data_IF_500731211746
#
_entry.id   IF_500731211746
#
_cell.length_a   1.000
_cell.length_b   1.000
_cell.length_c   1.000
_cell.angle_alpha   90.00
_cell.angle_beta   90.00
_cell.angle_gamma   90.00
#
_symmetry.space_group_name_H-M   'P 1'
#
loop_
_entity.id
_entity.type
_entity.pdbx_description
1 polymer ?
#
# COMPACT_ATOMS: atom_id res chain seq x y z
N UNK A 1 -12.22 9.85 0.61
CA UNK A 1 -11.28 8.73 0.25
C UNK A 1 -12.36 7.26 0.02
N UNK A 2 -11.63 6.64 -1.13
CA UNK A 2 -12.36 5.15 -1.45
C UNK A 2 -11.70 4.04 -1.33
N UNK A 3 -11.99 3.09 -0.63
CA UNK A 3 -11.65 1.73 -0.66
C UNK A 3 -12.09 0.90 -1.84
N UNK A 4 -11.27 0.23 -2.53
CA UNK A 4 -11.69 -0.82 -3.53
C UNK A 4 -11.30 -2.29 -2.78
N UNK A 5 -12.05 -3.30 -2.85
CA UNK A 5 -11.24 -4.64 -2.18
C UNK A 5 -10.96 -5.16 -3.59
N UNK A 6 -9.98 -6.11 -3.49
CA UNK A 6 -9.44 -7.12 -4.82
C UNK A 6 -9.18 -8.15 -4.36
N UNK A 7 -8.98 -9.43 -5.43
CA UNK A 7 -9.57 -11.15 -5.28
C UNK A 7 -8.62 -11.14 -3.60
N UNK A 8 -7.77 -10.85 -3.51
CA UNK A 8 -7.16 -10.82 -1.97
C UNK A 8 -7.63 -10.12 -1.31
N UNK A 9 -8.17 -10.44 -0.15
CA UNK A 9 -8.67 -10.22 0.81
C UNK A 9 -7.82 -8.76 1.59
N UNK A 10 -6.65 -9.50 1.56
CA UNK A 10 -5.81 -8.35 2.76
C UNK A 10 -5.09 -7.12 1.43
N UNK A 11 -5.29 -7.30 0.04
CA UNK A 11 -4.62 -5.97 -0.33
C UNK A 11 -5.93 -5.55 -0.59
N UNK A 12 -6.21 -4.02 -0.33
CA UNK A 12 -6.78 -2.74 -0.60
C UNK A 12 -5.95 -2.12 -1.55
N UNK A 13 -6.92 -1.57 -2.42
CA UNK A 13 -6.44 -0.36 -3.21
C UNK A 13 -7.18 1.22 -2.50
N UNK A 14 -6.62 2.59 -2.52
CA UNK A 14 -6.98 3.36 -1.43
C UNK A 14 -7.14 4.58 -2.29
N UNK A 15 -8.11 4.70 -2.65
CA UNK A 15 -8.29 6.09 -3.92
C UNK A 15 -8.56 7.58 -2.90
N UNK A 16 -7.85 8.60 -2.56
CA UNK A 16 -7.66 9.77 -2.04
C UNK A 16 -8.64 10.92 -2.71
N UNK A 17 -9.60 11.07 -2.02
CA UNK A 17 -10.48 12.03 -2.50
C UNK A 17 -8.97 13.54 -3.10
N UNK A 18 -9.35 14.06 -4.75
CA UNK A 18 -8.46 15.11 -4.70
C UNK A 18 -9.38 16.33 -5.25
N UNK A 19 -8.64 17.46 -4.51
CA UNK A 19 -9.80 18.78 -4.25
C UNK A 19 -8.67 19.28 -5.13
N UNK A 20 -9.30 20.05 -6.69
CA UNK A 20 -8.66 20.94 -7.56
C UNK A 20 -9.28 22.22 -7.59
N UNK A 21 -8.19 23.09 -7.95
CA UNK A 21 -8.62 24.50 -7.99
C UNK A 21 -7.53 25.05 -9.41
N UNK A 22 -7.78 26.16 -9.66
CA UNK A 22 -7.11 27.03 -10.10
C UNK A 22 -5.49 26.61 -9.99
N UNK A 23 -5.02 26.83 -8.80
CA UNK A 23 -3.50 26.41 -8.36
C UNK A 23 -3.28 25.49 -8.09
N UNK A 24 -3.61 24.11 -8.55
CA UNK A 24 -3.37 22.50 -8.73
C UNK A 24 -4.17 21.90 -8.43
N UNK A 25 -3.42 20.87 -7.45
CA UNK A 25 -4.73 20.07 -6.37
C UNK A 25 -4.03 19.79 -5.05
N UNK A 26 -4.96 19.07 -3.92
CA UNK A 26 -4.87 19.08 -2.60
C UNK A 26 -5.12 17.59 -2.51
N UNK A 27 -4.69 16.81 -2.04
CA UNK A 27 -5.78 15.87 -1.23
C UNK A 27 -4.60 15.33 -0.06
N UNK A 28 -5.39 14.18 0.96
CA UNK A 28 -4.48 13.59 1.67
C UNK A 28 -4.04 12.30 1.81
N UNK A 29 -3.19 12.16 1.94
CA UNK A 29 -2.67 10.85 1.26
C UNK A 29 -2.84 9.92 2.38
N UNK A 30 -2.69 10.22 3.54
CA UNK A 30 -2.76 9.10 4.59
C UNK A 30 -3.12 9.63 5.92
N UNK A 31 -4.11 9.43 6.77
CA UNK A 31 -4.73 9.82 7.64
C UNK A 31 -5.01 8.75 9.06
N UNK A 32 -3.90 8.09 9.75
CA UNK A 32 -4.46 7.22 10.69
C UNK A 32 -6.06 6.86 10.83
N UNK A 33 -6.83 7.55 11.66
CA UNK A 33 -8.25 7.59 11.70
C UNK A 33 -9.03 7.78 10.54
N UNK A 34 -8.48 8.11 9.88
CA UNK A 34 -9.76 8.08 8.56
C UNK A 34 -9.64 6.82 7.86
N UNK A 35 -8.51 6.48 7.95
CA UNK A 35 -7.92 4.30 7.47
C UNK A 35 -8.94 3.58 8.43
N UNK A 36 -8.50 3.85 9.77
CA UNK A 36 -9.08 2.98 10.64
C UNK A 36 -10.41 2.95 10.22
N UNK A 37 -11.40 3.89 10.34
CA UNK A 37 -12.71 4.03 9.95
C UNK A 37 -13.18 3.36 8.78
N UNK A 38 -12.17 2.87 7.75
CA UNK A 38 -12.30 2.69 6.81
C UNK A 38 -12.04 0.86 6.12
N UNK A 39 -11.43 0.28 7.72
CA UNK A 39 -11.54 -0.72 7.89
C UNK A 39 -9.64 -1.18 8.13
N UNK A 40 -9.01 -0.24 8.18
CA UNK A 40 -7.48 -0.49 7.64
C UNK A 40 -6.90 -0.54 8.74
N UNK A 41 -6.82 -0.80 9.96
CA UNK A 41 -6.51 -1.03 11.27
C UNK A 41 -4.72 -0.78 11.16
N UNK A 42 -4.26 -0.30 10.33
CA UNK A 42 -2.10 -0.56 10.63
C UNK A 42 -2.31 1.05 10.69
N UNK A 43 -0.99 1.18 11.91
CA UNK A 43 -1.01 2.24 12.27
C UNK A 43 0.96 2.45 11.35
N UNK A 44 0.79 3.12 10.37
CA UNK A 44 2.35 3.47 9.42
C UNK A 44 3.27 4.29 10.43
N UNK A 45 4.40 3.78 10.88
CA UNK A 45 5.84 4.38 11.80
C UNK A 45 6.21 4.50 11.39
N UNK A 46 6.66 4.22 9.56
CA UNK A 46 7.62 4.57 9.00
C UNK A 46 7.29 4.98 7.67
N UNK A 47 8.43 5.76 6.78
CA UNK A 47 7.79 6.18 5.76
C UNK A 47 9.45 5.89 4.72
N UNK A 48 9.28 4.79 3.91
CA UNK A 48 10.55 4.81 3.01
C UNK A 48 10.11 5.53 1.25
N UNK A 49 11.11 5.96 0.81
CA UNK A 49 10.90 5.94 -0.89
C UNK A 49 12.56 5.52 -1.56
N UNK A 50 11.87 4.83 -2.28
CA UNK A 50 13.14 4.44 -3.28
C UNK A 50 12.85 4.58 -4.86
N UNK A 51 13.95 4.84 -5.13
CA UNK A 51 13.77 5.34 -6.93
C UNK A 51 14.68 3.84 -7.76
N UNK A 52 14.10 3.49 -9.08
CA UNK A 52 14.28 2.49 -10.03
C UNK A 52 14.22 2.50 -10.96
N UNK A 53 15.34 2.34 -11.42
CA UNK A 53 15.79 2.50 -13.45
C UNK A 53 14.54 1.40 -13.83
N UNK A 54 14.04 1.66 -15.20
CA UNK A 54 13.18 0.72 -15.81
C UNK A 54 13.81 -0.67 -16.18
N UNK A 55 13.15 -2.03 -15.38
CA UNK A 55 13.63 -3.11 -16.10
C UNK A 55 13.76 -3.89 -14.10
N UNK A 56 13.73 -3.04 -13.25
CA UNK A 56 14.23 -3.27 -12.12
C UNK A 56 13.02 -3.94 -11.54
N UNK A 57 13.83 -5.03 -10.99
CA UNK A 57 12.78 -6.00 -10.17
C UNK A 57 13.64 -6.58 -8.57
N UNK A 58 12.70 -6.09 -7.79
CA UNK A 58 12.62 -5.85 -6.21
C UNK A 58 11.79 -6.69 -5.36
N UNK A 59 12.82 -7.97 -5.01
CA UNK A 59 11.50 -8.80 -4.14
C UNK A 59 12.22 -10.53 -4.60
N UNK A 60 11.57 -11.49 -3.56
CA UNK A 60 10.14 -11.12 -3.68
C UNK A 60 10.91 -11.31 -2.09
N UNK A 61 9.98 -10.15 -1.38
CA UNK A 61 10.29 -9.89 0.13
C UNK A 61 9.32 -10.75 0.83
N UNK A 62 9.49 -11.18 2.50
CA UNK A 62 8.35 -11.82 3.19
C UNK A 62 9.04 -11.72 4.78
N UNK A 63 7.94 -11.35 5.42
CA UNK A 63 8.20 -11.04 7.21
C UNK A 63 6.76 -11.57 7.15
N UNK A 64 6.59 -12.67 8.62
CA UNK A 64 5.78 -13.34 9.04
C UNK A 64 5.83 -12.89 10.17
N UNK A 65 4.57 -13.60 10.93
CA UNK A 65 4.13 -13.72 12.65
C UNK A 65 4.72 -12.33 12.89
N UNK A 66 5.15 -11.74 14.64
CA UNK A 66 5.72 -10.61 14.87
C UNK A 66 6.20 -9.76 13.98
N UNK A 67 6.78 -10.01 13.02
CA UNK A 67 7.61 -9.23 12.07
C UNK A 67 6.86 -8.78 10.98
N UNK A 68 5.38 -9.48 10.76
CA UNK A 68 4.84 -9.09 9.90
C UNK A 68 4.56 -7.64 9.82
N UNK A 69 4.91 -6.84 8.74
CA UNK A 69 4.19 -5.76 8.20
C UNK A 69 3.76 -5.04 7.29
N UNK A 70 2.26 -4.51 8.01
CA UNK A 70 1.64 -4.10 6.86
C UNK A 70 2.02 -3.03 5.95
N UNK A 71 2.04 -2.78 4.54
CA UNK A 71 2.67 -1.67 3.89
C UNK A 71 1.53 -1.02 2.97
N UNK A 72 1.88 0.50 3.04
CA UNK A 72 1.24 1.43 2.06
C UNK A 72 2.09 1.97 1.23
N UNK A 73 1.74 1.09 -0.22
CA UNK A 73 2.69 1.91 -1.71
C UNK A 73 1.99 2.79 -1.88
N UNK A 74 2.52 3.54 -2.30
CA UNK A 74 2.20 4.74 -3.50
C UNK A 74 3.23 5.35 -4.18
N UNK A 75 3.29 5.54 -5.50
CA UNK A 75 3.84 5.71 -6.90
C UNK A 75 3.85 7.23 -7.02
N UNK A 76 4.86 7.93 -6.78
CA UNK A 76 4.80 9.48 -7.02
C UNK A 76 4.72 9.58 -8.23
N UNK A 77 6.13 8.69 -9.22
CA UNK A 77 6.54 9.05 -10.58
C UNK A 77 6.83 8.02 -11.05
N UNK A 78 6.13 8.02 -12.51
CA UNK A 78 5.31 6.44 -12.96
C UNK A 78 4.97 5.49 -12.97
N UNK A 79 5.41 4.44 -13.05
CA UNK A 79 4.44 2.94 -12.28
C UNK A 79 5.26 1.64 -11.90
N UNK A 80 4.68 1.14 -11.82
CA UNK A 80 5.13 -0.28 -11.21
C UNK A 80 4.51 -1.18 -11.27
N UNK A 81 4.50 -2.56 -11.13
CA UNK A 81 3.49 -3.57 -11.01
C UNK A 81 3.93 -4.44 -9.61
N UNK A 82 3.10 -4.39 -9.21
CA UNK A 82 3.19 -5.31 -7.26
C UNK A 82 2.91 -6.43 -7.47
N UNK A 83 3.52 -7.40 -7.30
CA UNK A 83 2.72 -8.77 -7.17
C UNK A 83 3.06 -8.95 -5.81
N UNK A 84 1.47 -9.47 -5.45
CA UNK A 84 1.40 -10.01 -3.94
C UNK A 84 0.82 -11.46 -3.79
N UNK A 85 1.66 -12.11 -3.07
CA UNK A 85 1.71 -13.42 -2.81
C UNK A 85 0.65 -13.75 -2.08
N UNK A 86 -0.55 -14.74 -1.65
CA UNK A 86 -1.63 -14.35 -0.94
C UNK A 86 -0.43 -15.76 -0.11
N UNK A 87 -0.51 -15.74 1.09
CA UNK A 87 0.85 -16.56 1.53
C UNK A 87 -0.21 -17.98 1.96
N UNK A 88 -1.02 -18.35 1.23
CA UNK A 88 -1.28 -19.96 2.02
C UNK A 88 -0.80 -20.00 2.51
N UNK A 89 -0.49 -19.88 2.81
CA UNK A 89 0.23 -19.94 3.95
C UNK A 89 0.72 -20.40 4.37
N UNK A 90 0.16 -20.26 4.65
CA UNK A 90 0.48 -20.55 5.52
C UNK A 90 1.10 -21.76 5.91
N UNK A 91 1.29 -21.57 4.74
CA UNK A 91 2.29 -22.84 5.09
C UNK A 91 2.98 -22.49 5.91
N UNK A 92 3.22 -22.67 7.07
CA UNK A 92 4.32 -22.07 8.09
C UNK A 92 5.60 -22.15 7.49
N UNK A 93 6.04 -22.92 7.18
CA UNK A 93 7.00 -23.94 6.76
C UNK A 93 7.75 -23.13 5.19
N UNK A 94 6.70 -22.33 4.99
CA UNK A 94 7.09 -21.11 4.06
C UNK A 94 7.59 -19.61 4.48
#
# INVERSE_FOLDING_TARGET
MQIIATSIPDVKVVIPTIHRDSRGYFCEIYNAEAYKAAGIDALFVQDNESRSMRGVIRGLHWQAGQHAQAKLVRVIRGAVSVIKLAPRIANPTT
#
